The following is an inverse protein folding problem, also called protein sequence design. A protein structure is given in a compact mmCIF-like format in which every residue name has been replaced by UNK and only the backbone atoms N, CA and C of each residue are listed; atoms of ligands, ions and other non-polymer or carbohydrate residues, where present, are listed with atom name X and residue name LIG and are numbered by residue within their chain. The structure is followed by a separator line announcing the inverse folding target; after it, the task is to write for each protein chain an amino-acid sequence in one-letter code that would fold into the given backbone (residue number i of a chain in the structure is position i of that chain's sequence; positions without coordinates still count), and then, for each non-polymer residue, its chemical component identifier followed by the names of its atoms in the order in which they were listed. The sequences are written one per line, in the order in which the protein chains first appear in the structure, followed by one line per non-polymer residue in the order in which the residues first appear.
data_IF_132702648570
#
_entry.id   IF_132702648570
#
_cell.length_a   1.000
_cell.length_b   1.000
_cell.length_c   1.000
_cell.angle_alpha   90.00
_cell.angle_beta   90.00
_cell.angle_gamma   90.00
#
_symmetry.space_group_name_H-M   'P 1'
#
loop_
_entity.id
_entity.type
_entity.pdbx_description
1 polymer ?
#
# COMPACT_ATOMS: atom_id res chain seq x y z
N UNK A 1 13.91 35.94 1.14
CA UNK A 1 12.84 34.99 1.27
C UNK A 1 13.56 33.60 0.86
N UNK A 2 13.82 32.52 1.66
CA UNK A 2 13.98 31.09 1.73
C UNK A 2 13.03 30.45 0.37
N UNK A 3 13.32 29.87 -0.22
CA UNK A 3 12.25 29.27 -0.78
C UNK A 3 12.54 27.70 -0.54
N UNK A 4 11.30 26.56 -0.73
CA UNK A 4 11.37 25.71 0.05
C UNK A 4 12.15 24.60 -0.92
N UNK A 5 12.34 24.91 -1.68
CA UNK A 5 13.67 24.53 -2.75
C UNK A 5 15.00 24.52 -2.19
N UNK A 6 14.91 25.38 -1.27
CA UNK A 6 16.43 26.28 -0.91
C UNK A 6 16.72 24.22 0.20
N UNK A 7 16.12 24.11 0.52
CA UNK A 7 16.23 22.96 2.01
C UNK A 7 17.34 21.87 1.19
N UNK A 8 17.46 21.49 2.41
CA UNK A 8 18.78 20.05 2.09
C UNK A 8 17.80 19.21 1.68
N UNK A 9 17.95 17.76 0.80
CA UNK A 9 17.47 16.97 -0.06
C UNK A 9 16.89 16.17 1.23
N UNK A 10 17.42 16.01 2.66
CA UNK A 10 17.27 15.31 4.06
C UNK A 10 16.02 15.40 3.97
N UNK A 11 15.87 16.70 4.33
CA UNK A 11 15.03 17.55 4.96
C UNK A 11 13.65 17.95 4.29
N UNK A 12 13.77 17.33 2.68
CA UNK A 12 12.47 17.55 1.80
C UNK A 12 11.75 15.88 1.86
N UNK A 13 13.15 14.65 1.96
CA UNK A 13 12.82 13.72 2.16
C UNK A 13 11.78 13.66 3.62
N UNK A 14 12.24 13.96 4.40
CA UNK A 14 11.37 13.80 5.75
C UNK A 14 9.98 14.59 5.68
N UNK A 15 10.08 15.90 5.27
CA UNK A 15 8.60 16.58 4.61
C UNK A 15 7.97 15.21 3.93
N UNK A 16 8.52 14.61 2.85
CA UNK A 16 7.61 13.97 2.14
C UNK A 16 7.42 12.25 2.81
N UNK A 17 7.81 11.87 3.73
CA UNK A 17 7.42 10.68 4.53
C UNK A 17 6.36 11.16 5.48
N UNK A 18 5.75 12.10 6.09
CA UNK A 18 4.80 12.94 6.54
C UNK A 18 3.27 12.92 5.58
N UNK A 19 3.63 12.73 3.95
CA UNK A 19 2.30 12.88 3.22
C UNK A 19 2.13 12.11 2.66
N UNK A 20 0.65 12.16 2.21
CA UNK A 20 0.85 11.17 1.53
C UNK A 20 0.90 10.96 0.06
N UNK A 21 0.81 10.04 -0.42
CA UNK A 21 2.16 9.76 -1.88
C UNK A 21 1.03 10.44 -2.89
N UNK A 22 -0.05 10.61 -2.80
CA UNK A 22 -0.87 11.62 -3.72
C UNK A 22 -0.41 12.97 -3.62
N UNK A 23 -0.45 13.45 -2.68
CA UNK A 23 0.05 14.50 -2.19
C UNK A 23 1.80 15.37 -2.93
N UNK A 24 2.07 14.17 -2.35
CA UNK A 24 3.68 14.46 -2.33
C UNK A 24 3.84 14.05 -4.25
N UNK A 25 2.97 13.15 -5.48
CA UNK A 25 3.08 13.30 -6.42
C UNK A 25 2.32 14.96 -6.93
N UNK A 26 1.66 15.14 -6.55
CA UNK A 26 0.60 15.68 -7.01
C UNK A 26 1.00 17.32 -6.73
N UNK A 27 1.58 17.49 -6.06
CA UNK A 27 2.71 18.90 -5.28
C UNK A 27 3.81 19.04 -5.84
N UNK A 28 4.80 17.96 -5.76
CA UNK A 28 5.77 17.92 -6.01
C UNK A 28 6.04 17.53 -7.33
N UNK A 29 5.68 16.36 -7.56
CA UNK A 29 5.85 16.22 -9.19
C UNK A 29 6.04 16.94 -10.27
N UNK A 30 7.07 17.29 -11.18
CA UNK A 30 6.55 18.36 -11.80
C UNK A 30 7.59 18.91 -11.61
N UNK A 31 7.54 19.77 -10.27
CA UNK A 31 7.86 21.19 -9.61
C UNK A 31 9.01 21.58 -10.01
N UNK A 32 10.23 20.64 -10.06
CA UNK A 32 11.50 21.07 -10.13
C UNK A 32 12.32 19.70 -10.27
N UNK A 33 12.91 19.32 -10.86
CA UNK A 33 14.42 18.87 -11.69
C UNK A 33 14.33 17.89 -9.74
N UNK A 34 14.65 18.44 -9.41
CA UNK A 34 15.21 18.34 -7.58
C UNK A 34 14.23 17.50 -7.13
N UNK A 35 13.09 17.82 -7.15
CA UNK A 35 12.04 17.26 -6.26
C UNK A 35 12.07 15.65 -7.30
N UNK A 36 11.53 15.92 -8.08
CA UNK A 36 11.62 14.86 -9.26
C UNK A 36 12.46 13.66 -8.49
N UNK A 37 13.85 14.09 -8.53
CA UNK A 37 15.20 13.41 -8.26
C UNK A 37 14.37 12.29 -6.95
N UNK A 38 14.10 13.51 -5.87
CA UNK A 38 13.77 13.02 -4.51
C UNK A 38 12.69 12.34 -4.11
N UNK A 39 11.65 12.54 -5.08
CA UNK A 39 10.63 11.51 -5.01
C UNK A 39 10.85 10.22 -5.62
N UNK A 40 11.68 9.82 -6.62
CA UNK A 40 12.51 8.41 -6.94
C UNK A 40 13.44 8.30 -5.85
N UNK A 41 13.87 8.80 -4.90
CA UNK A 41 15.28 8.22 -4.08
C UNK A 41 14.96 6.87 -3.37
N UNK A 42 15.81 5.91 -3.65
CA UNK A 42 15.46 5.22 -3.09
C UNK A 42 15.46 5.09 -1.48
N UNK A 43 15.94 5.56 -0.96
CA UNK A 43 15.79 6.24 1.05
C UNK A 43 14.51 6.43 0.87
N UNK A 44 13.92 7.20 0.36
CA UNK A 44 12.58 7.68 0.54
C UNK A 44 11.75 6.36 1.19
N UNK A 45 10.91 6.30 2.02
CA UNK A 45 9.75 5.44 2.34
C UNK A 45 8.39 6.38 2.18
N UNK A 46 7.35 5.39 1.45
CA UNK A 46 6.46 5.88 0.80
C UNK A 46 5.36 5.47 1.76
N UNK A 47 4.55 6.20 2.64
CA UNK A 47 2.82 5.87 2.85
C UNK A 47 1.77 6.06 1.95
N UNK A 48 1.07 5.07 1.10
CA UNK A 48 0.23 4.92 0.41
C UNK A 48 -1.13 4.93 1.01
N UNK A 49 -1.85 5.82 1.22
CA UNK A 49 -3.24 5.39 1.16
C UNK A 49 -3.99 5.57 0.19
N UNK A 50 -4.58 4.48 -0.37
CA UNK A 50 -5.61 4.34 -1.72
C UNK A 50 -7.04 4.69 -1.51
N UNK A 51 -7.43 4.39 -0.09
CA UNK A 51 -8.97 4.29 0.12
C UNK A 51 -9.80 5.71 -0.31
N UNK A 52 -9.27 6.68 -0.66
CA UNK A 52 -9.68 7.88 -0.66
C UNK A 52 -9.46 8.29 -2.13
N UNK A 53 -8.86 7.55 -2.93
CA UNK A 53 -8.62 7.71 -4.56
C UNK A 53 -9.93 6.91 -4.96
N UNK A 54 -10.73 7.73 -6.14
CA UNK A 54 -11.56 7.57 -7.33
C UNK A 54 -10.79 6.48 -8.23
N UNK A 55 -11.56 5.88 -8.93
CA UNK A 55 -10.86 5.14 -10.06
C UNK A 55 -10.04 5.37 -10.37
N UNK A 56 -9.96 6.19 -11.09
CA UNK A 56 -8.95 7.38 -12.63
C UNK A 56 -7.81 7.65 -11.84
N UNK A 57 -7.56 8.15 -10.42
CA UNK A 57 -6.21 8.11 -9.77
C UNK A 57 -5.52 6.93 -9.71
N UNK A 58 -6.43 5.90 -9.13
CA UNK A 58 -6.00 4.51 -8.45
C UNK A 58 -5.42 3.84 -9.93
N UNK A 59 -6.12 4.09 -10.98
CA UNK A 59 -5.81 3.75 -12.00
C UNK A 59 -4.18 4.10 -12.77
N UNK A 60 -4.54 4.81 -12.56
CA UNK A 60 -2.95 6.03 -12.66
C UNK A 60 -1.54 5.81 -11.64
N UNK A 61 -2.17 6.01 -10.21
CA UNK A 61 -1.51 4.76 -9.40
C UNK A 61 -0.79 3.68 -9.46
N UNK A 62 -1.60 2.65 -9.97
CA UNK A 62 -1.32 1.58 -10.19
C UNK A 62 -0.04 1.44 -11.49
N UNK A 63 -0.62 1.89 -12.79
CA UNK A 63 0.22 2.14 -13.74
C UNK A 63 1.15 2.62 -14.06
N UNK A 64 1.57 3.85 -13.27
CA UNK A 64 2.85 4.70 -12.69
C UNK A 64 3.10 4.95 -11.23
N UNK A 65 2.59 4.78 -10.78
CA UNK A 65 3.61 5.20 -9.32
C UNK A 65 4.22 3.82 -8.86
N UNK A 66 3.05 2.99 -8.70
CA UNK A 66 3.61 1.61 -7.47
C UNK A 66 4.32 0.94 -8.99
N UNK A 67 4.76 0.94 -10.20
CA UNK A 67 5.68 0.00 -11.15
C UNK A 67 6.57 1.40 -10.35
N UNK A 68 6.90 2.19 -10.87
CA UNK A 68 8.19 3.01 -10.44
C UNK A 68 8.51 3.18 -8.80
N UNK A 69 7.73 3.10 -8.19
CA UNK A 69 7.81 3.12 -7.07
C UNK A 69 7.79 1.85 -5.95
N UNK A 70 7.92 0.67 -6.66
CA UNK A 70 6.98 -0.02 -5.42
C UNK A 70 8.56 -0.97 -4.39
N UNK A 71 9.83 -0.09 -4.86
CA UNK A 71 10.88 -0.40 -3.52
C UNK A 71 10.82 0.97 -2.38
N UNK A 72 9.89 1.93 -2.90
CA UNK A 72 9.98 3.18 -2.10
C UNK A 72 8.77 2.70 -1.44
N UNK A 73 7.92 1.90 -1.58
CA UNK A 73 6.61 2.08 -0.68
C UNK A 73 6.60 1.37 0.72
N UNK A 74 6.91 1.63 1.57
CA UNK A 74 7.15 0.93 2.71
C UNK A 74 5.62 1.10 3.62
N UNK A 75 4.30 1.45 3.28
CA UNK A 75 3.45 1.12 3.99
C UNK A 75 2.41 1.50 2.58
N UNK A 76 1.64 0.72 2.68
CA UNK A 76 0.17 0.29 1.54
C UNK A 76 -1.36 0.20 2.34
N UNK A 77 -2.32 1.15 1.75
CA UNK A 77 -3.56 0.82 2.64
C UNK A 77 -4.29 0.45 1.21
N UNK A 78 -5.19 -0.52 0.75
CA UNK A 78 -6.46 -0.56 -0.33
C UNK A 78 -7.31 -0.94 0.29
N UNK A 79 -8.27 -0.24 -0.03
CA UNK A 79 -9.76 -0.59 0.12
C UNK A 79 -10.53 -1.24 -1.04
N UNK A 80 -11.22 -1.90 -0.37
CA UNK A 80 -13.05 -2.19 -1.75
C UNK A 80 -14.14 -1.88 -1.21
N UNK A 81 -14.05 -0.31 -0.40
CA UNK A 81 -14.89 0.28 -0.42
C UNK A 81 -15.97 0.42 -1.24
N UNK A 82 -17.17 -0.09 -1.33
CA UNK A 82 -18.38 -0.15 -1.82
C UNK A 82 -18.62 1.05 -3.10
N UNK A 83 -18.76 2.05 -2.06
CA UNK A 83 -19.29 3.10 -2.91
C UNK A 83 -18.21 4.26 -3.66
N UNK A 84 -16.79 3.34 -3.94
CA UNK A 84 -16.04 3.97 -4.42
C UNK A 84 -15.10 3.17 -5.72
N UNK A 85 -14.73 2.23 -5.34
CA UNK A 85 -14.04 0.79 -6.08
C UNK A 85 -13.33 -0.11 -5.80
N UNK A 86 -13.24 -1.15 -6.24
CA UNK A 86 -12.82 -2.28 -5.76
C UNK A 86 -11.26 -2.44 -5.89
N UNK A 87 -10.69 -1.84 -5.27
CA UNK A 87 -9.32 -1.33 -5.20
C UNK A 87 -8.41 -2.40 -5.14
N UNK A 88 -8.87 -3.40 -4.11
CA UNK A 88 -7.75 -4.50 -3.44
C UNK A 88 -7.80 -6.03 -4.94
N UNK A 89 -8.99 -6.01 -5.74
CA UNK A 89 -9.54 -6.84 -6.56
C UNK A 89 -8.50 -6.32 -7.95
N UNK A 90 -8.87 -4.97 -8.22
CA UNK A 90 -7.83 -4.25 -9.16
C UNK A 90 -6.75 -4.08 -9.25
N UNK A 91 -5.82 -3.43 -7.89
CA UNK A 91 -4.25 -3.75 -7.76
C UNK A 91 -3.99 -5.71 -7.59
N UNK A 92 -4.72 -6.34 -7.60
CA UNK A 92 -4.67 -8.06 -7.74
C UNK A 92 -4.71 -8.62 -9.17
N UNK A 93 -5.24 -7.82 -9.61
CA UNK A 93 -5.33 -8.24 -11.28
C UNK A 93 -4.18 -7.53 -11.98
N UNK A 94 -4.10 -5.77 -11.53
CA UNK A 94 -2.85 -5.25 -12.40
C UNK A 94 -1.33 -4.89 -12.19
N UNK A 95 -1.32 -6.11 -10.81
CA UNK A 95 -0.27 -5.62 -10.01
C UNK A 95 0.42 -6.85 -9.21
N UNK A 96 1.48 -7.32 -8.76
CA UNK A 96 1.58 -7.98 -7.83
C UNK A 96 2.36 -7.45 -6.46
N UNK A 97 1.82 -7.82 -5.10
CA UNK A 97 2.31 -7.64 -3.94
C UNK A 97 4.19 -7.87 -3.88
N UNK A 98 4.63 -8.61 -4.95
CA UNK A 98 6.05 -9.66 -5.02
C UNK A 98 7.11 -8.84 -5.55
N UNK A 99 6.34 -7.72 -5.94
CA UNK A 99 7.56 -6.47 -6.73
C UNK A 99 7.58 -5.74 -5.30
N UNK A 100 6.95 -5.33 -4.27
CA UNK A 100 6.91 -4.17 -3.28
C UNK A 100 8.01 -5.02 -2.10
N UNK A 101 9.28 -5.02 -2.63
CA UNK A 101 10.01 -5.66 -1.69
C UNK A 101 10.21 -4.93 -0.39
N UNK A 102 9.99 -3.72 -0.22
CA UNK A 102 10.27 -2.84 0.77
C UNK A 102 9.00 -2.57 1.85
N UNK A 103 8.29 -3.51 1.53
CA UNK A 103 6.28 -2.87 2.21
C UNK A 103 6.53 -3.88 3.40
N UNK A 104 6.66 -2.80 4.69
CA UNK A 104 6.77 -3.11 5.69
C UNK A 104 5.29 -3.52 6.86
N UNK A 105 4.32 -2.31 6.09
CA UNK A 105 2.78 -3.05 6.22
C UNK A 105 1.84 -2.32 5.27
N UNK A 106 1.43 -3.40 5.37
CA UNK A 106 -0.20 -3.82 4.62
C UNK A 106 -1.33 -3.69 5.45
N UNK A 107 -2.05 -2.71 4.85
CA UNK A 107 -3.97 -2.86 5.17
C UNK A 107 -4.74 -2.80 4.48
N UNK A 108 -5.71 -3.94 4.57
CA UNK A 108 -6.18 -4.29 3.60
C UNK A 108 -8.09 -3.62 4.05
N UNK A 109 -8.48 -2.90 3.58
CA UNK A 109 -10.16 -3.06 3.96
C UNK A 109 -11.30 -3.46 3.40
N UNK A 110 -12.23 -3.79 3.75
CA UNK A 110 -13.64 -4.60 2.98
C UNK A 110 -12.95 -5.68 1.74
N UNK A 111 -11.78 -6.41 2.76
CA UNK A 111 -11.68 -7.60 1.37
C UNK A 111 -12.68 -9.11 1.71
N UNK A 112 -12.60 -9.80 0.22
CA UNK A 112 -13.37 -10.82 0.26
C UNK A 112 -12.87 -11.81 0.77
N UNK A 113 -12.87 -13.14 0.93
CA UNK A 113 -12.42 -14.16 1.41
C UNK A 113 -11.37 -14.54 0.21
N UNK A 114 -12.05 -14.58 -1.48
CA UNK A 114 -11.43 -15.00 -2.68
C UNK A 114 -10.10 -13.97 -2.10
N UNK A 115 -10.10 -12.23 -2.54
CA UNK A 115 -8.81 -12.01 -2.53
C UNK A 115 -7.96 -12.03 -1.09
N UNK A 116 -8.69 -12.47 -0.26
CA UNK A 116 -7.89 -12.75 1.13
C UNK A 116 -6.85 -13.70 0.88
N UNK A 117 -7.52 -14.87 -0.15
CA UNK A 117 -6.59 -16.07 -0.08
C UNK A 117 -5.50 -15.61 -1.31
N UNK A 118 -5.98 -14.86 -1.91
CA UNK A 118 -4.90 -14.61 -3.03
C UNK A 118 -3.78 -13.71 -2.30
N UNK A 119 -3.94 -12.78 -1.42
CA UNK A 119 -3.24 -11.72 -1.25
C UNK A 119 -2.28 -12.74 -0.26
N UNK A 120 -2.68 -13.60 0.53
CA UNK A 120 -1.54 -14.40 1.43
C UNK A 120 -1.29 -15.28 0.74
N UNK A 121 -1.25 -15.61 -0.80
CA UNK A 121 -0.21 -16.37 -1.35
C UNK A 121 0.98 -15.42 -1.73
N UNK A 122 0.50 -14.24 -1.67
CA UNK A 122 1.59 -13.24 -2.18
C UNK A 122 2.49 -12.78 -1.43
N UNK A 123 1.98 -12.12 -0.45
CA UNK A 123 2.70 -11.65 0.82
C UNK A 123 3.59 -12.69 1.58
N UNK A 124 3.51 -13.65 1.12
CA UNK A 124 4.44 -14.88 1.89
C UNK A 124 5.79 -14.86 1.39
N UNK A 125 5.91 -14.09 0.10
CA UNK A 125 7.10 -13.49 -0.30
C UNK A 125 7.96 -12.32 0.01
N UNK A 126 7.00 -11.58 1.02
CA UNK A 126 7.37 -10.30 1.21
C UNK A 126 8.14 -10.73 2.23
N UNK A 127 9.57 -10.17 2.66
CA UNK A 127 10.52 -10.84 3.29
C UNK A 127 10.41 -9.54 4.51
N UNK A 128 9.93 -8.50 4.34
CA UNK A 128 9.96 -7.19 5.40
C UNK A 128 8.50 -6.98 5.76
N UNK A 129 7.93 -7.60 5.31
CA UNK A 129 6.19 -7.07 5.99
C UNK A 129 5.74 -7.68 7.36
N UNK A 130 5.84 -6.79 8.23
CA UNK A 130 5.89 -6.78 9.91
C UNK A 130 4.63 -6.60 10.18
N UNK A 131 3.33 -5.51 9.25
CA UNK A 131 2.49 -5.50 10.26
C UNK A 131 1.66 -5.58 8.98
N UNK A 132 0.09 -7.13 9.35
CA UNK A 132 -1.14 -6.69 8.43
C UNK A 132 -2.04 -6.36 9.26
N UNK A 133 -2.90 -5.31 8.76
CA UNK A 133 -4.11 -5.18 9.38
C UNK A 133 -5.14 -5.23 8.24
N UNK A 134 -6.30 -6.47 8.61
CA UNK A 134 -7.25 -7.08 7.74
C UNK A 134 -8.80 -6.44 8.50
N UNK A 135 -9.13 -5.83 7.76
CA UNK A 135 -10.76 -4.84 7.43
C UNK A 135 -11.50 -6.18 7.09
N UNK A 136 -12.48 -6.93 7.47
CA UNK A 136 -13.76 -7.46 6.31
C UNK A 136 -15.42 -7.16 6.89
N UNK A 137 -16.19 -6.83 6.13
CA UNK A 137 -17.77 -6.89 6.36
C UNK A 137 -17.98 -8.20 5.57
N UNK A 138 -17.83 -9.05 5.00
CA UNK A 138 -17.87 -10.15 4.45
C UNK A 138 -17.95 -11.47 5.79
N UNK A 139 -18.85 -11.88 6.02
CA UNK A 139 -19.09 -13.13 6.98
C UNK A 139 -18.59 -14.19 6.11
N UNK A 140 -17.48 -14.72 6.83
CA UNK A 140 -17.16 -16.04 6.53
C UNK A 140 -17.47 -17.28 7.34
N UNK A 141 -17.96 -18.26 6.32
CA UNK A 141 -18.27 -19.57 6.94
C UNK A 141 -17.19 -20.14 7.53
N UNK A 142 -17.63 -21.34 9.09
CA UNK A 142 -16.59 -21.89 9.74
C UNK A 142 -15.16 -22.07 9.10
N UNK A 143 -15.36 -23.17 7.62
CA UNK A 143 -14.42 -23.46 7.08
C UNK A 143 -13.40 -22.13 6.36
N UNK A 144 -14.14 -21.48 5.95
CA UNK A 144 -13.05 -20.20 5.47
C UNK A 144 -12.69 -19.35 6.37
N UNK A 145 -13.23 -19.30 7.39
CA UNK A 145 -12.57 -18.58 8.42
C UNK A 145 -11.10 -19.78 9.04
N UNK A 146 -11.41 -21.17 9.11
CA UNK A 146 -10.30 -21.55 9.21
C UNK A 146 -8.82 -21.77 8.23
N UNK A 147 -9.42 -21.87 6.88
CA UNK A 147 -8.50 -21.64 6.07
C UNK A 147 -7.78 -20.23 6.17
N UNK A 148 -8.63 -19.12 6.47
CA UNK A 148 -8.20 -17.71 6.33
C UNK A 148 -6.63 -17.47 7.41
N UNK A 149 -7.40 -18.09 8.79
CA UNK A 149 -6.25 -18.32 10.05
C UNK A 149 -5.54 -18.97 9.43
N UNK A 150 -5.33 -20.08 8.58
CA UNK A 150 -4.37 -20.96 8.45
C UNK A 150 -3.27 -20.00 8.07
N UNK A 151 -3.78 -19.53 6.07
CA UNK A 151 -3.23 -18.80 5.21
C UNK A 151 -2.26 -17.62 6.27
N UNK A 152 -3.16 -16.93 7.06
CA UNK A 152 -2.32 -15.81 7.81
C UNK A 152 -1.26 -16.53 9.14
N UNK A 153 -1.18 -17.12 9.82
CA UNK A 153 -0.52 -18.04 10.53
C UNK A 153 0.69 -18.44 9.69
N UNK A 154 0.65 -18.94 8.75
CA UNK A 154 1.29 -19.80 8.01
C UNK A 154 2.29 -18.44 7.46
N UNK A 155 2.42 -17.15 7.83
CA UNK A 155 3.06 -15.80 7.41
C UNK A 155 4.24 -16.25 8.55
N UNK A 156 5.15 -16.86 8.52
CA UNK A 156 6.51 -16.48 9.44
C UNK A 156 7.14 -15.38 9.95
N UNK A 157 6.74 -13.91 9.38
CA UNK A 157 7.57 -13.19 9.22
C UNK A 157 6.59 -11.72 10.06
N UNK A 158 5.31 -12.19 9.23
CA UNK A 158 4.35 -11.55 10.45
C UNK A 158 4.33 -11.22 11.71
N UNK A 159 4.79 -9.96 12.41
CA UNK A 159 4.74 -9.83 13.56
C UNK A 159 3.70 -9.53 14.43
N UNK A 160 2.69 -8.48 13.50
CA UNK A 160 1.61 -7.88 13.98
C UNK A 160 0.62 -8.40 13.37
N UNK A 161 -0.66 -8.74 13.41
CA UNK A 161 -1.31 -9.38 12.90
C UNK A 161 -2.66 -8.73 13.68
N UNK A 162 -3.65 -7.76 12.88
CA UNK A 162 -4.86 -7.59 13.16
C UNK A 162 -5.86 -7.60 12.36
N UNK A 163 -7.14 -8.64 13.00
CA UNK A 163 -7.80 -8.69 12.32
C UNK A 163 -9.06 -8.06 12.80
N UNK A 164 -10.07 -7.42 12.02
CA UNK A 164 -11.27 -7.37 12.45
C UNK A 164 -12.23 -8.10 11.72
N UNK A 165 -13.17 -8.77 12.05
CA UNK A 165 -14.33 -9.13 11.41
C UNK A 165 -15.61 -8.85 11.92
N UNK A 166 -15.93 -7.85 10.95
CA UNK A 166 -17.52 -7.09 11.41
C UNK A 166 -18.88 -8.09 11.45
N UNK A 167 -19.07 -8.59 12.47
CA UNK A 167 -20.90 -9.60 12.20
C UNK A 167 -21.31 -8.23 12.29
#
# INVERSE_FOLDING_TARGET
MSRLEDLPGEILMLIFEYMDVEDVWTIFFNMTAKFNILVFDSRLRLTVNTSKLGKSKFDEFCLSLAERNCNNIYSLTLSNNYFRYPQIRQFLFNASFTYFQSLYSLTLIDINYGELMKTTKQIKQLTNLNHLHINTHEIFDDKQLMDAAQALFDQPKIHVLDINFHE
#
